data_IF_504451993259
#
_entry.id   IF_504451993259
#
_cell.length_a   1.000
_cell.length_b   1.000
_cell.length_c   1.000
_cell.angle_alpha   90.00
_cell.angle_beta   90.00
_cell.angle_gamma   90.00
#
_symmetry.space_group_name_H-M   'P 1'
#
loop_
_entity.id
_entity.type
_entity.pdbx_description
1 polymer ?
#
# COMPACT_ATOMS: atom_id res chain seq x y z
N UNK A 1 27.15 -9.93 13.63
CA UNK A 1 25.73 -10.20 14.56
C UNK A 1 24.64 -10.32 13.02
N UNK A 2 24.23 -11.17 12.70
CA UNK A 2 22.92 -11.16 11.49
C UNK A 2 21.94 -11.49 12.70
N UNK A 3 21.35 -10.29 12.86
CA UNK A 3 19.65 -10.12 13.07
C UNK A 3 18.72 -10.98 12.92
N UNK A 4 18.72 -12.12 13.10
CA UNK A 4 17.02 -12.97 11.92
C UNK A 4 15.80 -12.09 12.74
N UNK A 5 15.28 -11.11 11.75
CA UNK A 5 13.93 -10.88 12.15
C UNK A 5 13.12 -12.06 11.89
N UNK A 6 11.78 -11.83 13.33
CA UNK A 6 10.87 -12.85 12.82
C UNK A 6 10.52 -12.80 11.33
N UNK A 7 9.90 -14.06 10.82
CA UNK A 7 9.35 -14.38 9.61
C UNK A 7 7.96 -13.36 9.57
N UNK A 8 7.60 -12.94 10.16
CA UNK A 8 6.47 -12.02 10.35
C UNK A 8 6.53 -10.38 10.60
N UNK A 9 7.47 -10.26 11.05
CA UNK A 9 8.25 -8.51 11.18
C UNK A 9 8.48 -7.85 10.31
N UNK A 10 7.16 -7.33 9.21
CA UNK A 10 7.28 -6.57 9.09
C UNK A 10 7.51 -5.29 9.58
N UNK A 11 8.71 -4.83 8.76
CA UNK A 11 9.09 -2.69 9.33
C UNK A 11 8.02 -2.35 9.34
N UNK A 12 8.11 -1.28 10.28
CA UNK A 12 6.80 0.00 10.11
C UNK A 12 7.31 0.43 8.67
N UNK A 13 5.73 0.23 8.38
CA UNK A 13 6.11 0.71 6.88
C UNK A 13 6.48 2.03 6.65
N UNK A 14 7.37 2.68 5.72
CA UNK A 14 7.52 4.15 5.25
C UNK A 14 6.72 4.61 5.56
N UNK A 15 6.91 6.84 5.22
CA UNK A 15 6.30 7.55 4.92
C UNK A 15 5.70 7.49 4.17
N UNK A 16 6.55 7.13 2.78
CA UNK A 16 5.75 7.57 1.39
C UNK A 16 5.00 6.24 1.02
N UNK A 17 5.05 4.95 1.65
CA UNK A 17 3.88 3.68 1.58
C UNK A 17 3.01 4.55 2.56
N UNK A 18 2.49 5.15 3.66
CA UNK A 18 1.87 5.77 3.99
C UNK A 18 0.69 6.73 3.88
N UNK A 19 1.56 7.86 3.33
CA UNK A 19 0.68 8.74 2.05
C UNK A 19 0.39 7.97 0.34
N UNK A 20 0.89 7.12 0.33
CA UNK A 20 0.32 6.58 -0.97
C UNK A 20 -1.16 5.78 -0.49
N UNK A 21 -1.04 5.27 0.32
CA UNK A 21 -2.12 4.89 0.65
C UNK A 21 -3.24 5.76 1.42
N UNK A 22 -2.82 6.61 1.82
CA UNK A 22 -3.96 8.13 2.53
C UNK A 22 -4.56 8.20 1.26
N UNK A 23 -3.96 8.77 -0.12
CA UNK A 23 -3.92 9.75 -1.14
C UNK A 23 -4.70 8.85 -1.83
N UNK A 24 -4.55 7.40 -2.03
CA UNK A 24 -5.32 6.56 -2.91
C UNK A 24 -7.03 6.26 -2.26
N UNK A 25 -7.00 6.30 -0.61
CA UNK A 25 -8.42 6.44 -0.16
C UNK A 25 -9.04 7.37 -0.84
N UNK A 26 -8.43 8.95 -0.85
CA UNK A 26 -8.92 9.74 -1.29
C UNK A 26 -9.24 10.06 -2.99
N UNK A 27 -8.16 9.36 -3.71
CA UNK A 27 -8.21 9.87 -4.95
C UNK A 27 -8.02 8.25 -5.95
N UNK A 28 -9.84 8.64 -7.08
CA UNK A 28 -10.15 7.62 -7.58
C UNK A 28 -9.17 6.93 -8.81
N UNK A 29 -8.41 7.66 -9.53
CA UNK A 29 -7.35 7.11 -10.44
C UNK A 29 -6.52 6.80 -9.83
N UNK A 30 -5.66 7.00 -8.69
CA UNK A 30 -5.09 6.63 -7.90
C UNK A 30 -4.74 5.55 -7.37
N UNK A 31 -6.14 5.65 -6.83
CA UNK A 31 -6.85 3.87 -6.56
C UNK A 31 -6.84 2.92 -7.37
N UNK A 32 -7.53 3.36 -8.49
CA UNK A 32 -7.61 2.60 -9.57
C UNK A 32 -6.38 2.19 -10.09
N UNK A 33 -5.41 3.03 -10.10
CA UNK A 33 -3.69 2.32 -10.35
C UNK A 33 -3.76 1.58 -9.51
N UNK A 34 -3.29 2.13 -8.09
CA UNK A 34 -2.39 1.35 -7.19
C UNK A 34 -3.48 -0.78 -7.19
N UNK A 35 -4.65 -0.15 -7.08
CA UNK A 35 -5.37 -1.72 -7.56
C UNK A 35 -5.05 -2.88 -9.07
N UNK A 36 -4.86 -2.40 -9.93
CA UNK A 36 -4.54 -2.58 -11.28
C UNK A 36 -3.18 -3.09 -10.98
N UNK A 37 -2.65 -1.93 -10.87
CA UNK A 37 -1.03 -2.27 -10.81
C UNK A 37 -0.30 -1.70 -9.87
N UNK A 38 -0.28 -2.61 -8.91
CA UNK A 38 0.31 -2.42 -7.55
C UNK A 38 1.81 -2.32 -8.05
N UNK A 39 2.31 -2.67 -8.34
CA UNK A 39 3.95 -3.51 -8.77
C UNK A 39 4.57 -2.41 -9.65
N UNK A 40 3.69 -1.42 -10.28
CA UNK A 40 4.20 -0.32 -11.68
C UNK A 40 4.06 1.01 -10.14
N UNK A 41 3.57 1.29 -9.17
CA UNK A 41 3.10 1.97 -8.32
C UNK A 41 4.48 2.29 -7.70
N UNK A 42 5.00 0.50 -7.02
CA UNK A 42 6.11 0.23 -5.77
C UNK A 42 7.38 0.98 -6.85
N UNK A 43 7.19 0.69 -7.59
CA UNK A 43 8.82 0.96 -8.62
C UNK A 43 8.66 2.51 -8.90
N UNK A 44 7.80 3.15 -9.21
CA UNK A 44 7.68 5.06 -9.09
C UNK A 44 7.58 5.66 -8.13
N UNK A 45 7.82 4.70 -6.80
CA UNK A 45 7.74 5.06 -5.59
C UNK A 45 9.36 4.39 -5.01
N UNK A 46 10.18 3.90 -5.52
CA UNK A 46 10.94 3.22 -5.11
C UNK A 46 11.27 2.47 -3.91
N UNK A 47 9.52 1.79 -3.48
CA UNK A 47 9.21 1.15 -3.00
C UNK A 47 9.82 -0.08 -2.43
N UNK A 48 10.81 -0.39 -1.07
CA UNK A 48 11.65 -1.77 -0.55
C UNK A 48 10.60 -2.91 -1.58
N UNK A 49 11.17 -3.94 -1.49
CA UNK A 49 10.87 -5.31 -1.73
C UNK A 49 9.71 -5.56 -0.54
N UNK A 50 9.74 -5.58 0.23
CA UNK A 50 8.61 -6.11 1.56
C UNK A 50 7.66 -4.92 1.50
N UNK A 51 7.88 -3.81 1.03
CA UNK A 51 6.54 -2.85 0.69
C UNK A 51 5.89 -3.03 -0.87
N UNK A 52 6.43 -3.58 -1.39
CA UNK A 52 6.05 -3.93 -2.68
C UNK A 52 5.12 -5.38 -2.69
N UNK A 53 5.75 -6.19 -1.78
CA UNK A 53 5.22 -7.49 -1.40
C UNK A 53 3.91 -7.13 -0.82
N UNK A 54 3.79 -6.03 0.40
CA UNK A 54 2.72 -5.99 1.02
C UNK A 54 1.44 -4.97 0.19
N UNK A 55 1.91 -4.36 -0.63
CA UNK A 55 0.96 -3.74 -1.94
C UNK A 55 0.24 -4.89 -2.67
N UNK A 56 1.06 -6.04 -3.15
CA UNK A 56 0.19 -7.41 -3.88
C UNK A 56 -0.14 -7.44 -2.79
N UNK A 57 -0.44 -7.75 -1.44
CA UNK A 57 -1.19 -8.86 -0.97
C UNK A 57 -2.52 -7.49 0.14
N UNK A 58 -3.02 -6.35 -0.44
CA UNK A 58 -3.94 -5.10 -0.30
C UNK A 58 -5.41 -6.01 -0.69
N UNK A 59 -6.00 -6.21 0.17
CA UNK A 59 -7.45 -6.27 0.19
C UNK A 59 -8.06 -5.72 -0.67
N UNK A 60 -8.38 -5.91 -2.00
CA UNK A 60 -9.14 -5.00 -3.27
C UNK A 60 -10.51 -4.42 -2.32
N UNK A 61 -10.96 -5.22 -2.09
CA UNK A 61 -12.46 -5.23 -1.48
C UNK A 61 -12.79 -4.04 0.05
N UNK A 62 -11.73 -4.17 0.53
CA UNK A 62 -11.69 -3.89 2.19
C UNK A 62 -10.95 -2.35 1.61
N UNK A 63 -10.09 -2.32 1.14
CA UNK A 63 -9.26 -0.66 0.63
C UNK A 63 -10.49 -0.22 -0.42
N UNK A 64 -11.60 -0.73 -1.26
CA UNK A 64 -12.46 0.18 -1.98
C UNK A 64 -13.87 0.45 -1.36
N UNK A 65 -14.03 -0.60 0.14
CA UNK A 65 -14.94 -0.19 0.91
C UNK A 65 -14.92 0.85 1.62
N UNK A 66 -12.95 0.95 2.36
CA UNK A 66 -13.05 2.07 3.37
C UNK A 66 -12.71 3.13 2.64
N UNK A 67 -12.39 3.61 0.93
CA UNK A 67 -12.55 4.99 0.33
C UNK A 67 -13.63 4.81 0.03
N UNK A 68 -14.85 3.92 0.27
CA UNK A 68 -16.08 4.80 -0.57
C UNK A 68 -16.53 5.21 0.90
N UNK A 69 -16.43 4.68 2.29
CA UNK A 69 -17.01 5.25 3.64
C UNK A 69 -16.43 6.77 3.98
N UNK A 70 -15.50 6.80 3.27
CA UNK A 70 -14.46 8.52 3.57
C UNK A 70 -14.99 9.77 2.60
N UNK A 71 -16.01 8.77 1.71
CA UNK A 71 -16.68 9.94 0.47
C UNK A 71 -17.60 10.12 0.91
N UNK A 72 -18.73 9.31 2.01
CA UNK A 72 -19.70 9.90 2.13
C UNK A 72 -19.85 10.44 3.71
N UNK A 73 -18.29 11.14 4.34
CA UNK A 73 -18.23 11.83 5.51
C UNK A 73 -18.20 13.31 5.15
#
# INVERSE_FOLDING_TARGET
MDEQLPPDAFPPPSLQLKELLGRALLDEELRERLLTDPGSIARELDLSAAETKALMRLDRAAFEQRATRLRET
#
